data_IF_289849410334
#
_entry.id   IF_289849410334
#
_cell.length_a   1.000
_cell.length_b   1.000
_cell.length_c   1.000
_cell.angle_alpha   90.00
_cell.angle_beta   90.00
_cell.angle_gamma   90.00
#
_symmetry.space_group_name_H-M   'P 1'
#
loop_
_entity.id
_entity.type
_entity.pdbx_description
1 polymer ?
#
# COMPACT_ATOMS: atom_id res chain seq x y z
N UNK A 1 21.54 -12.29 -10.20
CA UNK A 1 23.16 -11.41 -10.05
C UNK A 1 22.01 -9.98 -10.40
N UNK A 2 22.23 -9.20 -9.26
CA UNK A 2 22.15 -7.93 -9.61
C UNK A 2 23.04 -7.01 -10.10
N UNK A 3 23.35 -6.66 -11.51
CA UNK A 3 24.46 -5.27 -12.11
C UNK A 3 24.34 -4.03 -10.67
N UNK A 4 25.73 -4.13 -10.60
CA UNK A 4 26.03 -2.97 -9.88
C UNK A 4 26.07 -1.85 -10.82
N UNK A 5 24.97 -1.12 -10.87
CA UNK A 5 24.34 0.59 -11.35
C UNK A 5 25.71 1.16 -11.17
N UNK A 6 26.62 1.46 -12.04
CA UNK A 6 27.43 2.52 -12.50
C UNK A 6 26.68 3.70 -12.93
N UNK A 7 26.74 4.99 -12.31
CA UNK A 7 26.19 5.80 -12.80
C UNK A 7 26.88 6.81 -13.82
N UNK A 8 26.28 7.62 -14.75
CA UNK A 8 27.84 8.18 -15.86
C UNK A 8 28.04 9.18 -15.29
N UNK A 9 29.26 9.41 -15.59
CA UNK A 9 30.46 10.45 -14.65
C UNK A 9 30.09 11.70 -15.21
N UNK A 10 29.40 12.23 -16.26
CA UNK A 10 29.12 13.77 -16.63
C UNK A 10 27.58 13.63 -16.50
N UNK A 11 26.95 14.31 -16.12
CA UNK A 11 25.20 14.94 -16.52
C UNK A 11 25.58 16.44 -17.36
N UNK A 12 25.28 16.29 -18.48
CA UNK A 12 25.17 17.44 -19.46
C UNK A 12 24.85 18.63 -18.54
N UNK A 13 25.50 20.02 -19.25
CA UNK A 13 24.48 21.19 -18.67
C UNK A 13 23.33 21.59 -18.78
N UNK A 14 22.22 21.74 -17.75
CA UNK A 14 21.37 22.19 -17.38
C UNK A 14 19.85 21.28 -16.74
N UNK A 15 20.03 21.63 -15.82
CA UNK A 15 18.95 21.14 -14.45
C UNK A 15 19.87 20.54 -13.38
N UNK A 16 19.90 22.12 -12.39
CA UNK A 16 20.39 21.47 -11.21
C UNK A 16 19.94 19.85 -10.83
N UNK A 17 21.10 19.47 -9.88
CA UNK A 17 21.28 17.61 -9.78
C UNK A 17 19.92 17.46 -9.21
N UNK A 18 19.16 17.81 -8.44
CA UNK A 18 18.29 17.36 -8.01
C UNK A 18 16.78 18.33 -9.04
N UNK A 19 16.94 18.16 -10.32
CA UNK A 19 15.47 18.28 -10.57
C UNK A 19 14.97 17.71 -11.69
N UNK A 20 13.63 17.39 -11.36
CA UNK A 20 12.76 16.37 -11.90
C UNK A 20 11.87 16.57 -12.76
N UNK A 21 12.33 17.96 -13.64
CA UNK A 21 11.66 18.29 -14.92
C UNK A 21 11.64 17.27 -16.37
N UNK A 22 10.67 17.46 -16.63
CA UNK A 22 10.65 16.28 -17.32
C UNK A 22 10.36 15.21 -17.36
N UNK A 23 9.74 14.46 -15.87
CA UNK A 23 9.56 13.15 -15.66
C UNK A 23 7.91 13.21 -16.55
N UNK A 24 7.40 14.01 -17.23
CA UNK A 24 6.23 13.74 -17.60
C UNK A 24 6.13 12.98 -19.08
N UNK A 25 7.65 13.16 -19.61
CA UNK A 25 7.71 12.57 -21.13
C UNK A 25 8.96 11.44 -21.26
N UNK A 26 9.52 11.09 -20.07
CA UNK A 26 10.00 9.88 -20.16
C UNK A 26 9.60 8.79 -19.45
N UNK A 27 10.09 7.58 -19.98
CA UNK A 27 9.55 5.89 -20.02
C UNK A 27 9.65 5.71 -18.26
N UNK A 28 8.59 4.74 -18.27
CA UNK A 28 9.03 4.26 -16.60
C UNK A 28 10.56 3.91 -15.77
N UNK A 29 11.04 3.56 -17.00
CA UNK A 29 12.52 2.94 -16.26
C UNK A 29 13.58 4.47 -16.50
N UNK A 30 13.24 5.12 -17.34
CA UNK A 30 13.81 6.42 -17.11
C UNK A 30 13.86 7.35 -16.04
N UNK A 31 12.07 7.18 -15.74
CA UNK A 31 11.71 8.41 -14.54
C UNK A 31 11.75 7.28 -13.60
N UNK A 32 12.47 5.82 -13.25
CA UNK A 32 12.58 5.69 -12.01
C UNK A 32 14.17 5.70 -11.72
N UNK A 33 14.92 5.31 -13.08
CA UNK A 33 16.63 5.86 -12.92
C UNK A 33 17.02 7.07 -12.55
N UNK A 34 15.85 8.64 -12.89
CA UNK A 34 16.06 9.70 -12.94
C UNK A 34 15.59 10.03 -11.15
N UNK A 35 14.46 9.34 -10.65
CA UNK A 35 14.42 9.44 -8.95
C UNK A 35 15.20 8.76 -8.30
N UNK A 36 15.64 7.34 -8.70
CA UNK A 36 16.92 6.93 -8.20
C UNK A 36 18.41 8.28 -7.62
N UNK A 37 18.84 8.67 -8.83
CA UNK A 37 19.57 9.26 -8.82
C UNK A 37 19.65 10.71 -8.14
N UNK A 38 18.64 11.55 -8.33
CA UNK A 38 17.95 12.60 -7.13
C UNK A 38 18.08 11.89 -5.60
N UNK A 39 17.41 10.66 -5.26
CA UNK A 39 17.07 10.42 -3.60
C UNK A 39 18.75 10.19 -3.63
N UNK A 40 19.78 9.84 -4.61
CA UNK A 40 20.78 9.47 -3.91
C UNK A 40 21.70 10.96 -3.66
N UNK A 41 21.72 11.50 -4.29
CA UNK A 41 22.32 12.66 -4.43
C UNK A 41 21.62 13.72 -2.88
N UNK A 42 19.99 13.77 -2.43
CA UNK A 42 20.07 14.25 -1.65
C UNK A 42 20.80 13.39 -0.19
N UNK A 43 20.60 12.28 -0.34
CA UNK A 43 21.03 11.14 0.61
C UNK A 43 22.47 11.70 1.02
N UNK A 44 23.23 11.47 -0.01
CA UNK A 44 24.37 12.12 0.26
C UNK A 44 25.07 13.49 0.61
N UNK A 45 23.93 14.40 0.02
CA UNK A 45 24.37 15.82 0.95
C UNK A 45 23.63 15.99 2.30
N UNK A 46 22.56 14.96 2.57
CA UNK A 46 22.67 15.24 3.94
C UNK A 46 23.43 14.99 5.19
N UNK A 47 24.26 13.35 4.40
CA UNK A 47 24.89 12.91 4.89
C UNK A 47 26.12 13.57 5.19
N UNK A 48 26.91 14.61 4.01
CA UNK A 48 28.00 15.36 4.08
C UNK A 48 27.80 16.52 5.21
N UNK A 49 26.62 17.38 5.42
CA UNK A 49 25.97 18.13 6.10
C UNK A 49 25.80 18.17 7.80
N UNK A 50 25.55 16.55 7.79
CA UNK A 50 25.21 16.06 9.34
C UNK A 50 27.13 16.19 9.41
N UNK A 51 27.68 15.00 8.66
CA UNK A 51 29.55 15.16 9.39
C UNK A 51 29.87 17.02 9.43
N UNK A 52 30.03 17.59 8.81
CA UNK A 52 29.96 18.88 9.00
C UNK A 52 29.69 19.58 10.33
N UNK A 53 28.22 19.02 10.21
CA UNK A 53 27.81 19.47 11.81
C UNK A 53 28.50 19.16 13.20
N UNK A 54 28.99 17.64 12.67
CA UNK A 54 29.86 17.37 13.99
C UNK A 54 31.00 17.24 14.24
N UNK A 55 31.46 17.99 12.93
CA UNK A 55 33.01 18.58 12.64
C UNK A 55 33.26 19.97 13.30
N UNK A 56 32.13 20.91 13.77
CA UNK A 56 31.37 21.85 14.36
C UNK A 56 32.04 23.07 13.71
N UNK A 57 31.78 22.55 11.97
CA UNK A 57 32.12 23.40 10.89
C UNK A 57 30.73 23.94 10.43
N UNK A 58 29.46 23.98 11.45
CA UNK A 58 28.10 24.47 10.96
C UNK A 58 27.92 24.76 12.36
N UNK A 59 27.15 26.21 12.30
CA UNK A 59 26.36 26.37 13.50
C UNK A 59 24.61 26.16 13.36
N UNK A 60 24.13 25.17 14.67
CA UNK A 60 22.84 25.06 14.91
C UNK A 60 21.79 26.06 13.76
N UNK A 61 22.03 27.61 13.34
CA UNK A 61 21.01 28.01 12.52
C UNK A 61 21.33 27.76 11.05
N UNK A 62 22.03 27.37 10.63
CA UNK A 62 22.61 26.65 9.19
C UNK A 62 22.01 25.17 9.04
N UNK A 63 21.78 24.05 10.82
CA UNK A 63 21.21 23.11 10.29
C UNK A 63 20.03 22.98 10.31
N UNK A 64 19.29 23.52 11.21
CA UNK A 64 17.88 23.69 11.39
C UNK A 64 16.80 23.19 10.06
N UNK A 65 17.44 24.08 8.61
CA UNK A 65 16.81 23.95 7.44
C UNK A 65 16.29 22.16 7.21
N UNK A 66 17.29 21.45 7.61
CA UNK A 66 17.58 20.04 7.47
C UNK A 66 16.60 19.49 8.18
N UNK A 67 16.82 19.63 10.18
CA UNK A 67 15.97 19.01 10.44
C UNK A 67 14.39 19.59 10.36
N UNK A 68 14.07 20.46 9.55
CA UNK A 68 12.45 20.92 9.39
C UNK A 68 12.31 20.04 8.10
N UNK A 69 12.91 19.73 7.12
CA UNK A 69 12.95 18.98 6.09
C UNK A 69 12.89 17.51 6.77
N UNK A 70 13.77 16.96 7.15
CA UNK A 70 13.29 15.71 8.09
C UNK A 70 12.23 15.38 9.01
N UNK A 71 11.82 16.39 8.95
CA UNK A 71 9.83 16.41 10.17
C UNK A 71 9.57 16.69 8.85
N UNK A 72 9.41 17.73 8.09
CA UNK A 72 8.41 17.56 7.06
C UNK A 72 8.18 16.14 5.92
N UNK A 73 8.89 15.25 6.18
CA UNK A 73 9.10 14.16 5.60
C UNK A 73 8.62 12.98 6.52
N UNK A 74 8.55 12.62 7.78
CA UNK A 74 8.03 12.56 8.61
C UNK A 74 6.33 12.79 9.28
N UNK A 75 6.24 13.85 8.84
CA UNK A 75 5.15 14.39 9.07
C UNK A 75 3.87 13.31 7.97
N UNK A 76 3.99 13.74 6.56
CA UNK A 76 3.81 13.17 5.66
C UNK A 76 3.95 11.56 5.85
N UNK A 77 4.48 11.01 6.27
CA UNK A 77 4.51 9.98 6.45
C UNK A 77 3.75 9.25 7.29
N UNK A 78 3.29 9.93 8.66
CA UNK A 78 3.38 9.55 9.34
C UNK A 78 1.64 9.99 8.95
N UNK A 79 0.84 10.89 8.17
CA UNK A 79 0.06 10.95 7.26
C UNK A 79 -0.60 9.67 6.79
N UNK A 80 0.21 9.43 5.79
CA UNK A 80 -0.31 8.53 4.87
C UNK A 80 -0.41 7.28 5.54
N UNK A 81 0.32 6.51 6.70
CA UNK A 81 0.09 5.49 7.28
C UNK A 81 -1.23 5.87 8.05
N UNK A 82 -1.29 6.52 8.55
CA UNK A 82 -2.76 6.86 9.24
C UNK A 82 -3.87 6.77 8.27
N UNK A 83 -3.52 7.46 6.97
CA UNK A 83 -4.85 7.38 5.95
C UNK A 83 -4.70 5.97 5.58
N UNK A 84 -3.76 5.27 5.45
CA UNK A 84 -4.15 3.81 4.95
C UNK A 84 -4.67 2.92 6.08
N UNK A 85 -3.80 3.06 7.16
CA UNK A 85 -4.39 2.13 8.32
C UNK A 85 -6.30 2.51 8.61
N UNK A 86 -6.68 3.86 8.35
CA UNK A 86 -8.10 3.99 8.48
C UNK A 86 -9.00 3.04 7.28
N UNK A 87 -8.37 3.08 5.85
CA UNK A 87 -8.57 2.42 5.19
C UNK A 87 -9.09 0.64 5.02
N UNK A 88 -7.39 0.25 5.53
CA UNK A 88 -7.75 -1.02 6.29
C UNK A 88 -8.72 -1.42 6.96
N UNK A 89 -8.93 -0.63 8.06
CA UNK A 89 -10.45 -0.94 8.65
C UNK A 89 -11.44 -0.86 8.11
N UNK A 90 -11.65 0.58 7.68
CA UNK A 90 -12.80 0.56 6.85
C UNK A 90 -13.49 -1.09 5.84
N UNK A 91 -11.91 -1.49 5.32
CA UNK A 91 -12.13 -2.64 4.54
C UNK A 91 -12.30 -3.99 5.27
N UNK A 92 -11.87 -4.47 6.57
CA UNK A 92 -12.06 -5.14 7.48
C UNK A 92 -13.28 -4.84 8.22
N UNK A 93 -14.00 -3.68 8.42
CA UNK A 93 -14.96 -3.83 9.12
C UNK A 93 -16.45 -4.39 8.23
N UNK A 94 -16.24 -3.93 6.85
CA UNK A 94 -16.96 -4.33 5.54
C UNK A 94 -16.95 -5.88 5.32
N UNK A 95 -16.01 -6.59 5.35
CA UNK A 95 -16.00 -7.90 5.21
C UNK A 95 -16.27 -8.33 6.39
N UNK A 96 -16.10 -8.04 7.53
CA UNK A 96 -16.85 -8.74 8.94
C UNK A 96 -18.57 -8.59 8.90
N UNK A 97 -18.69 -8.03 8.56
CA UNK A 97 -20.31 -7.42 7.98
C UNK A 97 -20.94 -8.48 6.90
N UNK A 98 -20.13 -8.45 6.00
CA UNK A 98 -19.81 -9.76 4.41
C UNK A 98 -20.43 -11.16 4.86
N UNK A 99 -19.30 -11.55 5.90
CA UNK A 99 -19.16 -12.48 6.13
C UNK A 99 -20.58 -12.95 7.59
N UNK A 100 -20.88 -12.31 8.03
CA UNK A 100 -22.35 -12.49 9.10
C UNK A 100 -23.24 -12.35 8.21
N UNK A 101 -23.60 -11.50 6.98
CA UNK A 101 -24.86 -12.07 5.92
C UNK A 101 -24.49 -13.25 5.22
N UNK A 102 -23.52 -13.37 4.68
CA UNK A 102 -23.22 -14.51 3.82
C UNK A 102 -23.69 -16.34 5.04
N UNK A 103 -23.01 -16.18 6.49
CA UNK A 103 -23.22 -17.03 6.75
C UNK A 103 -24.78 -17.17 7.39
N UNK A 104 -25.52 -16.23 7.94
CA UNK A 104 -27.27 -16.21 7.87
C UNK A 104 -27.79 -16.49 6.46
N UNK A 105 -26.98 -16.07 5.16
CA UNK A 105 -27.85 -16.43 3.87
C UNK A 105 -28.10 -18.11 4.25
N UNK A 106 -26.79 -18.61 4.28
CA UNK A 106 -25.96 -20.10 3.96
C UNK A 106 -27.00 -20.64 5.17
N UNK A 107 -27.31 -20.21 6.81
CA UNK A 107 -28.45 -20.65 7.49
C UNK A 107 -29.54 -20.79 6.95
N UNK A 108 -30.13 -19.79 6.28
CA UNK A 108 -31.90 -19.81 6.21
C UNK A 108 -31.84 -20.86 4.85
N UNK A 109 -30.64 -21.14 3.90
CA UNK A 109 -31.07 -22.01 2.84
C UNK A 109 -30.36 -23.35 3.13
N UNK A 110 -30.39 -23.90 4.48
CA UNK A 110 -29.48 -24.46 4.67
C UNK A 110 -31.01 -25.69 5.34
N UNK A 111 -32.10 -24.62 6.27
CA UNK A 111 -33.50 -24.63 6.58
C UNK A 111 -34.06 -25.04 5.35
N UNK A 112 -34.09 -23.89 4.63
CA UNK A 112 -35.00 -24.01 3.64
C UNK A 112 -35.01 -25.42 2.91
N UNK A 113 -33.71 -25.92 2.33
CA UNK A 113 -33.50 -27.26 1.85
C UNK A 113 -34.11 -28.71 2.58
N UNK A 114 -33.39 -28.08 4.17
CA UNK A 114 -33.90 -29.37 5.15
C UNK A 114 -35.53 -29.41 4.94
N UNK A 115 -36.31 -28.38 5.02
CA UNK A 115 -37.89 -28.59 5.12
C UNK A 115 -38.34 -28.99 3.59
N UNK A 116 -37.50 -28.75 2.39
CA UNK A 116 -38.09 -29.50 1.23
C UNK A 116 -37.57 -30.79 1.26
N UNK A 117 -36.35 -31.44 2.21
CA UNK A 117 -36.07 -32.70 2.00
C UNK A 117 -37.11 -33.58 2.83
N UNK A 118 -37.92 -32.94 3.91
CA UNK A 118 -38.69 -32.90 4.86
C UNK A 118 -40.06 -33.67 4.29
N UNK A 119 -40.38 -32.44 3.58
CA UNK A 119 -42.23 -32.28 2.53
C UNK A 119 -41.69 -33.89 1.50
N UNK A 120 -40.88 -33.52 1.14
CA UNK A 120 -40.57 -34.64 -0.43
C UNK A 120 -40.16 -36.18 0.47
N UNK A 121 -39.95 -36.36 1.41
CA UNK A 121 -39.83 -37.77 2.38
C UNK A 121 -41.01 -38.29 2.50
N UNK A 122 -41.68 -37.40 3.28
CA UNK A 122 -43.42 -37.38 3.46
C UNK A 122 -44.03 -37.83 2.09
N UNK A 123 -44.04 -36.73 1.46
CA UNK A 123 -45.03 -37.18 0.14
C UNK A 123 -44.70 -38.42 -0.70
N UNK A 124 -43.31 -39.26 -0.50
CA UNK A 124 -42.74 -40.91 -0.92
C UNK A 124 -43.41 -41.38 -0.20
N UNK A 125 -43.37 -41.59 0.95
CA UNK A 125 -43.57 -42.67 1.77
C UNK A 125 -45.44 -42.95 1.77
N UNK A 126 -46.12 -41.67 1.51
CA UNK A 126 -47.43 -41.62 1.13
C UNK A 126 -47.93 -42.21 -0.26
N UNK A 127 -46.98 -41.85 -1.04
CA UNK A 127 -47.40 -42.75 -2.54
C UNK A 127 -46.72 -44.16 -2.32
N UNK A 128 -45.63 -44.47 -1.74
CA UNK A 128 -45.46 -46.27 -1.57
C UNK A 128 -46.92 -46.94 -0.35
N UNK A 129 -47.39 -46.15 0.19
CA UNK A 129 -48.54 -46.96 1.08
C UNK A 129 -49.73 -47.20 0.55
N UNK A 130 -49.99 -46.54 -0.69
CA UNK A 130 -50.89 -45.81 -1.47
C UNK A 130 -50.81 -46.64 -2.87
N UNK A 131 -49.33 -47.32 -3.23
CA UNK A 131 -49.42 -48.13 -4.08
C UNK A 131 -49.44 -49.60 -4.18
N UNK A 132 -48.99 -49.82 -2.77
CA UNK A 132 -49.87 -51.33 -2.10
C UNK A 132 -50.77 -51.71 -1.39
N UNK A 133 -51.69 -50.91 -1.50
CA UNK A 133 -53.38 -51.30 -1.56
C UNK A 133 -54.01 -51.51 -3.04
#
# INVERSE_FOLDING_TARGET
MFEKYQPPRTYGSSGGALSLTGLESMSAAEKTARIIAVANDMAASIIYIAKQAEAGNLTNSQIIPIYNFIDSILGLERSQTKSLMRELDKQGSRIALMEKQHSRDIEELTKCAMETITQMKVRIAQLEMNSTA
#
